data_IF_148111555186
#
_entry.id   IF_148111555186
#
_cell.length_a   1.000
_cell.length_b   1.000
_cell.length_c   1.000
_cell.angle_alpha   90.00
_cell.angle_beta   90.00
_cell.angle_gamma   90.00
#
_symmetry.space_group_name_H-M   'P 1'
#
loop_
_entity.id
_entity.type
_entity.pdbx_description
1 polymer ?
#
# COMPACT_ATOMS: atom_id res chain seq x y z
N UNK A 1 19.99 13.82 -11.32
CA UNK A 1 19.47 12.91 -10.02
C UNK A 1 19.04 11.95 -10.04
N UNK A 2 19.10 10.41 -9.78
CA UNK A 2 18.22 9.21 -10.33
C UNK A 2 16.75 9.14 -9.42
N UNK A 3 15.85 9.01 -9.29
CA UNK A 3 15.26 8.65 -8.51
C UNK A 3 15.30 7.90 -7.51
N UNK A 4 14.74 8.42 -6.27
CA UNK A 4 15.18 7.48 -4.90
C UNK A 4 13.95 6.85 -4.54
N UNK A 5 13.48 5.56 -4.31
CA UNK A 5 12.15 5.15 -3.72
C UNK A 5 12.72 4.62 -2.00
N UNK A 6 11.82 5.34 -1.52
CA UNK A 6 11.85 5.07 0.42
C UNK A 6 11.14 4.41 0.41
N UNK A 7 10.14 3.72 -0.49
CA UNK A 7 9.37 2.65 0.44
C UNK A 7 7.66 2.40 -0.13
N UNK A 8 7.08 1.53 0.19
CA UNK A 8 5.35 1.81 0.20
C UNK A 8 5.28 2.62 1.20
N UNK A 9 4.32 4.10 0.97
CA UNK A 9 4.27 4.82 1.96
C UNK A 9 3.06 4.05 2.65
N UNK A 10 1.81 3.73 1.65
CA UNK A 10 0.55 3.49 2.31
C UNK A 10 0.31 2.52 1.04
N UNK A 11 -1.10 1.71 1.15
CA UNK A 11 -1.97 1.39 0.39
C UNK A 11 -3.40 1.68 1.08
N UNK A 12 -4.20 2.59 -0.60
CA UNK A 12 -5.32 2.85 -0.12
C UNK A 12 -6.52 1.99 -0.46
N UNK A 13 -7.94 2.06 0.77
CA UNK A 13 -8.32 1.33 0.91
C UNK A 13 -10.10 2.06 1.43
N UNK A 14 -10.49 1.67 -0.26
CA UNK A 14 -12.26 2.56 -0.30
C UNK A 14 -12.85 1.40 0.72
N UNK A 15 -13.68 2.05 1.99
CA UNK A 15 -14.83 1.55 2.44
C UNK A 15 -15.63 2.45 2.94
N UNK A 16 -17.13 1.98 3.28
CA UNK A 16 -17.91 2.74 3.80
C UNK A 16 -18.23 3.28 5.09
N UNK A 17 -16.99 2.79 6.16
CA UNK A 17 -16.99 3.28 7.57
C UNK A 17 -15.87 3.21 7.85
N UNK A 18 -15.13 4.36 8.25
CA UNK A 18 -13.43 4.38 8.77
C UNK A 18 -13.41 4.24 10.11
N UNK A 19 -14.09 4.72 10.93
CA UNK A 19 -13.80 4.41 12.32
C UNK A 19 -14.17 2.51 12.43
N UNK A 20 -15.14 2.41 11.81
CA UNK A 20 -15.27 1.04 11.99
C UNK A 20 -14.59 0.00 11.47
N UNK A 21 -13.74 0.08 10.65
CA UNK A 21 -12.42 -0.48 9.83
C UNK A 21 -11.39 -0.48 10.73
N UNK A 22 -11.33 1.33 10.80
CA UNK A 22 -9.68 1.59 11.22
C UNK A 22 -9.67 0.56 13.22
N UNK A 23 -10.60 0.66 13.89
CA UNK A 23 -11.13 0.34 14.89
C UNK A 23 -10.41 -1.22 15.13
N UNK A 24 -10.51 -2.03 13.58
CA UNK A 24 -10.51 -3.66 13.54
C UNK A 24 -8.94 -3.08 13.19
N UNK A 25 -8.11 -2.34 12.18
CA UNK A 25 -7.06 -2.53 11.77
C UNK A 25 -6.12 -2.19 12.84
N UNK A 26 -6.46 -1.48 14.02
CA UNK A 26 -5.61 -0.99 14.96
C UNK A 26 -5.56 -2.50 16.32
N UNK A 27 -7.08 -3.26 16.48
CA UNK A 27 -7.02 -4.22 17.30
C UNK A 27 -5.87 -5.57 16.55
N UNK A 28 -6.46 -5.29 15.16
CA UNK A 28 -5.47 -6.85 14.78
C UNK A 28 -4.30 -6.92 13.70
N UNK A 29 -3.59 -5.31 13.23
CA UNK A 29 -2.95 -5.08 12.36
C UNK A 29 -1.81 -3.76 12.86
N UNK A 30 -2.34 -3.27 14.36
CA UNK A 30 -1.45 -2.52 14.88
C UNK A 30 -1.51 -1.18 14.65
N UNK A 31 -2.11 -0.67 13.51
CA UNK A 31 -2.01 0.68 12.79
C UNK A 31 -2.66 1.25 13.68
N UNK A 32 -2.03 2.11 14.96
CA UNK A 32 -2.71 2.80 15.74
C UNK A 32 -2.22 3.75 15.89
N UNK A 33 -1.04 4.54 14.58
CA UNK A 33 -0.52 5.71 14.75
C UNK A 33 -1.36 6.92 13.90
N UNK A 34 -2.32 7.76 14.00
CA UNK A 34 -2.67 9.19 12.97
C UNK A 34 -1.39 9.28 12.45
N UNK A 35 -1.22 9.22 10.89
CA UNK A 35 -0.43 10.32 9.84
C UNK A 35 -1.23 11.99 9.95
N UNK A 36 -2.56 11.59 9.28
CA UNK A 36 -3.17 12.60 9.26
C UNK A 36 -4.93 12.17 9.69
N UNK A 37 -5.87 12.78 9.83
CA UNK A 37 -7.13 12.60 9.28
C UNK A 37 -7.49 13.85 8.92
N UNK A 38 -8.41 13.86 7.70
CA UNK A 38 -9.13 15.05 7.29
C UNK A 38 -10.59 14.48 6.17
N UNK A 39 -11.66 15.59 6.53
CA UNK A 39 -12.48 15.49 5.64
C UNK A 39 -12.34 16.55 4.93
N UNK A 40 -12.17 16.24 3.09
CA UNK A 40 -12.30 17.14 2.71
C UNK A 40 -12.49 17.03 1.07
N UNK A 41 -12.23 17.41 -0.23
CA UNK A 41 -12.84 17.18 -1.39
C UNK A 41 -11.62 16.59 -1.78
N UNK A 42 -11.43 15.30 -2.56
CA UNK A 42 -10.47 14.90 -4.09
C UNK A 42 -11.32 15.68 -5.62
N UNK A 43 -10.29 17.16 -5.31
CA UNK A 43 -10.30 17.87 -6.79
C UNK A 43 -9.60 17.31 -7.75
N UNK A 44 -8.76 16.54 -7.83
CA UNK A 44 -7.32 15.91 -8.27
C UNK A 44 -7.60 14.56 -9.31
N UNK A 45 -8.33 13.13 -8.50
CA UNK A 45 -8.39 11.95 -9.28
C UNK A 45 -9.33 12.25 -10.30
N UNK A 46 -9.96 13.67 -10.65
CA UNK A 46 -10.82 13.45 -11.60
C UNK A 46 -11.00 12.42 -12.93
N UNK A 47 -10.24 11.92 -13.08
CA UNK A 47 -9.48 10.48 -14.55
C UNK A 47 -10.59 9.29 -13.65
N UNK A 48 -10.37 9.19 -12.17
CA UNK A 48 -10.96 8.26 -11.83
C UNK A 48 -11.82 8.41 -10.88
N UNK A 49 -12.53 9.50 -10.84
CA UNK A 49 -13.49 9.89 -9.80
C UNK A 49 -14.71 10.29 -10.78
N UNK A 50 -15.01 9.89 -12.32
CA UNK A 50 -15.85 10.09 -13.13
C UNK A 50 -15.55 11.49 -13.61
N UNK A 51 -14.58 12.24 -13.38
CA UNK A 51 -14.47 13.96 -13.84
C UNK A 51 -15.47 14.51 -12.75
N UNK A 52 -15.67 14.36 -11.79
CA UNK A 52 -16.47 15.50 -10.83
C UNK A 52 -14.94 15.02 -9.57
N UNK A 53 -14.83 16.47 -9.11
CA UNK A 53 -14.51 16.11 -7.43
C UNK A 53 -15.36 15.59 -6.29
N UNK A 54 -15.12 14.71 -5.47
CA UNK A 54 -15.75 14.40 -4.86
C UNK A 54 -15.18 14.36 -3.07
N UNK A 55 -16.11 14.47 -2.28
CA UNK A 55 -15.88 14.87 -0.78
C UNK A 55 -15.66 13.70 0.14
N UNK A 56 -14.86 13.75 0.83
CA UNK A 56 -14.00 12.46 1.40
C UNK A 56 -13.90 12.20 3.31
N UNK A 57 -13.83 11.14 3.17
CA UNK A 57 -13.26 11.20 5.13
C UNK A 57 -11.81 10.32 4.34
N UNK A 58 -10.78 10.77 5.11
CA UNK A 58 -9.14 10.00 5.15
C UNK A 58 -9.20 9.78 5.99
N UNK A 59 -8.09 8.78 5.93
CA UNK A 59 -7.22 8.52 7.67
C UNK A 59 -6.26 7.81 7.06
N UNK A 60 -4.55 8.43 7.16
CA UNK A 60 -3.49 7.62 6.93
C UNK A 60 -2.80 7.15 8.32
N UNK A 61 -3.08 5.81 8.80
CA UNK A 61 -2.75 4.96 10.15
C UNK A 61 -1.59 4.11 9.41
N UNK A 62 -0.50 4.24 10.61
CA UNK A 62 0.59 3.52 10.41
C UNK A 62 1.09 2.41 11.33
N UNK A 63 1.71 1.62 11.60
CA UNK A 63 1.72 0.73 13.11
C UNK A 63 3.79 1.10 13.33
N UNK A 64 4.22 1.52 13.98
CA UNK A 64 5.42 1.94 14.10
C UNK A 64 6.67 0.57 14.98
N UNK A 65 6.04 -0.74 14.70
CA UNK A 65 7.01 -1.88 14.56
C UNK A 65 7.67 -1.73 13.32
N UNK A 66 7.23 -1.00 12.26
CA UNK A 66 7.53 0.00 10.69
C UNK A 66 6.65 -1.31 9.74
N UNK A 67 6.90 -1.15 8.42
CA UNK A 67 6.11 -1.04 7.15
C UNK A 67 5.63 0.53 7.01
N UNK A 68 4.97 0.72 5.87
CA UNK A 68 3.99 1.62 5.57
C UNK A 68 2.37 1.59 6.02
N UNK A 69 1.82 2.50 5.62
CA UNK A 69 0.61 2.64 6.59
C UNK A 69 -0.72 2.10 5.53
N UNK A 70 -1.91 2.23 6.51
CA UNK A 70 -3.43 1.92 5.66
C UNK A 70 -3.62 3.66 5.07
N UNK A 71 -4.12 4.06 4.16
CA UNK A 71 -5.08 5.04 3.59
C UNK A 71 -6.68 4.90 3.65
N UNK A 72 -7.32 4.84 4.48
CA UNK A 72 -8.76 4.48 4.80
C UNK A 72 -9.20 5.63 3.90
N UNK A 73 -10.37 4.94 3.20
CA UNK A 73 -10.68 6.28 2.16
C UNK A 73 -12.42 5.73 2.16
N UNK A 74 -13.50 6.83 2.79
CA UNK A 74 -14.56 6.91 2.39
C UNK A 74 -15.12 8.19 2.06
N UNK A 75 -16.18 7.68 1.41
CA UNK A 75 -16.79 8.67 0.61
C UNK A 75 -17.97 9.26 1.40
N UNK A 76 -18.36 11.24 1.23
CA UNK A 76 -19.52 11.67 2.34
C UNK A 76 -20.74 12.14 1.19
N UNK A 77 -20.57 12.05 0.20
CA UNK A 77 -21.48 12.40 -0.74
C UNK A 77 -22.19 11.10 -1.49
N UNK A 78 -21.49 9.98 -1.54
CA UNK A 78 -22.09 8.77 -2.30
C UNK A 78 -22.26 7.95 -1.36
N UNK A 79 -22.38 6.65 -2.12
CA UNK A 79 -22.68 5.47 -1.32
C UNK A 79 -21.44 4.68 -2.17
N UNK A 80 -20.57 4.08 -1.94
CA UNK A 80 -19.14 3.55 -2.67
C UNK A 80 -19.88 2.38 -2.64
N UNK A 81 -19.28 1.72 -3.87
CA UNK A 81 -19.87 0.48 -4.93
C UNK A 81 -19.23 -0.66 -4.15
N UNK A 82 -19.33 -1.76 -4.05
CA UNK A 82 -18.79 -3.31 -4.37
C UNK A 82 -18.41 -3.69 -5.68
N UNK A 83 -17.39 -4.65 -5.77
CA UNK A 83 -17.56 -5.36 -6.45
C UNK A 83 -18.51 -6.06 -6.70
N UNK A 84 -19.06 -6.35 -8.17
CA UNK A 84 -20.44 -7.24 -8.81
C UNK A 84 -20.08 -8.06 -8.47
N UNK A 85 -19.13 -8.58 -8.51
CA UNK A 85 -18.61 -10.46 -8.77
C UNK A 85 -17.58 -10.66 -7.51
N UNK A 86 -17.94 -11.82 -7.42
CA UNK A 86 -16.45 -12.62 -6.30
C UNK A 86 -15.66 -12.11 -6.78
N UNK A 87 -14.51 -11.69 -5.97
CA UNK A 87 -13.05 -11.00 -6.49
C UNK A 87 -12.17 -12.28 -6.14
N UNK A 88 -11.44 -12.73 -7.37
CA UNK A 88 -10.76 -14.25 -6.84
C UNK A 88 -9.77 -14.01 -7.64
N UNK A 89 -8.35 -14.42 -6.75
CA UNK A 89 -6.92 -14.44 -7.10
C UNK A 89 -6.35 -14.26 -8.18
N UNK A 90 -5.51 -13.34 -9.19
CA UNK A 90 -5.19 -13.25 -9.94
C UNK A 90 -6.50 -12.49 -11.29
N UNK A 91 -7.11 -12.07 -10.45
CA UNK A 91 -8.29 -11.17 -10.75
C UNK A 91 -7.58 -9.36 -11.05
N UNK A 92 -7.28 -8.73 -12.22
CA UNK A 92 -6.53 -7.63 -12.43
C UNK A 92 -6.37 -6.59 -11.49
N UNK A 93 -5.90 -6.11 -10.77
CA UNK A 93 -5.48 -4.99 -9.28
C UNK A 93 -5.04 -5.76 -8.31
N UNK A 94 -4.97 -4.89 -7.29
CA UNK A 94 -4.44 -5.42 -6.04
C UNK A 94 -5.18 -6.21 -5.70
N UNK A 95 -5.44 -7.74 -5.44
CA UNK A 95 -6.08 -8.83 -4.71
C UNK A 95 -5.98 -8.75 -3.26
N UNK A 96 -4.50 -8.36 -2.49
CA UNK A 96 -4.51 -8.67 -1.15
C UNK A 96 -3.33 -7.71 -0.51
N UNK A 97 -3.18 -7.39 0.36
CA UNK A 97 -2.02 -6.42 1.30
C UNK A 97 -1.27 -7.39 2.05
N UNK A 98 0.16 -7.52 1.89
CA UNK A 98 1.03 -7.99 3.09
C UNK A 98 1.15 -7.00 3.67
N UNK A 99 0.67 -7.90 4.92
CA UNK A 99 1.70 -7.45 6.39
C UNK A 99 2.32 -8.48 6.68
N UNK A 100 3.81 -7.55 7.85
CA UNK A 100 4.63 -8.52 8.27
C UNK A 100 4.13 -9.26 9.66
N UNK A 101 4.60 -10.59 10.02
CA UNK A 101 4.83 -10.92 11.32
C UNK A 101 6.39 -11.47 11.99
N UNK A 102 6.79 -11.47 13.34
CA UNK A 102 7.96 -12.01 13.60
C UNK A 102 7.62 -13.69 13.48
N UNK A 103 6.52 -13.80 13.75
CA UNK A 103 6.21 -15.31 14.24
C UNK A 103 4.97 -15.43 13.81
N UNK A 104 4.75 -16.07 12.63
CA UNK A 104 3.41 -16.78 12.50
C UNK A 104 2.45 -17.46 12.92
N UNK A 105 2.88 -17.91 14.03
CA UNK A 105 2.45 -18.75 14.85
C UNK A 105 1.64 -17.74 16.08
N UNK A 106 2.46 -17.12 16.25
CA UNK A 106 1.68 -15.82 17.68
C UNK A 106 0.83 -15.08 16.84
N UNK A 107 1.23 -14.22 15.75
CA UNK A 107 0.02 -13.91 14.72
C UNK A 107 -1.00 -14.60 14.64
N UNK A 108 -1.42 -15.74 13.49
CA UNK A 108 -2.54 -16.63 13.60
C UNK A 108 -3.50 -17.19 15.14
N UNK A 109 -2.70 -16.90 16.05
CA UNK A 109 -3.64 -17.12 17.63
C UNK A 109 -4.15 -15.80 17.95
N UNK A 110 -3.26 -14.37 17.67
CA UNK A 110 -3.90 -13.20 17.89
C UNK A 110 -5.46 -12.99 17.22
N UNK A 111 -5.19 -13.36 16.03
CA UNK A 111 -6.27 -13.72 14.84
C UNK A 111 -7.50 -14.36 15.99
N UNK A 112 -7.09 -15.69 15.98
CA UNK A 112 -7.76 -16.53 16.11
C UNK A 112 -8.90 -16.90 17.84
N UNK A 113 -8.11 -16.28 18.24
CA UNK A 113 -8.22 -15.64 19.79
C UNK A 113 -9.37 -14.71 20.17
N UNK A 114 -9.64 -14.00 18.58
CA UNK A 114 -10.95 -13.12 18.98
C UNK A 114 -12.14 -13.14 18.06
N UNK A 115 -12.09 -14.39 17.41
CA UNK A 115 -13.12 -14.25 16.65
C UNK A 115 -12.50 -14.34 15.14
N UNK A 116 -11.65 -13.63 14.89
CA UNK A 116 -11.60 -13.59 13.42
C UNK A 116 -11.10 -15.34 13.24
N UNK A 117 -11.70 -15.60 11.75
CA UNK A 117 -12.00 -16.85 10.89
C UNK A 117 -10.89 -16.59 10.03
N UNK A 118 -9.42 -17.01 9.56
CA UNK A 118 -8.65 -17.12 8.99
C UNK A 118 -8.82 -17.97 7.49
N UNK A 119 -9.15 -17.38 6.20
CA UNK A 119 -9.12 -17.98 5.14
C UNK A 119 -8.17 -18.97 4.89
N UNK A 120 -6.71 -19.46 5.31
CA UNK A 120 -6.16 -20.40 5.55
C UNK A 120 -4.96 -20.87 6.95
N UNK A 121 -4.87 -21.85 6.78
CA UNK A 121 -3.97 -21.83 8.25
C UNK A 121 -2.41 -21.67 7.67
N UNK A 122 -1.80 -21.17 8.76
CA UNK A 122 -0.48 -21.27 8.55
C UNK A 122 0.38 -22.40 7.96
N UNK A 123 0.97 -21.96 6.45
CA UNK A 123 1.58 -22.20 5.75
C UNK A 123 2.51 -21.69 4.68
N UNK A 124 3.70 -22.49 4.05
CA UNK A 124 4.86 -21.83 3.41
C UNK A 124 4.32 -21.29 1.76
N UNK A 125 4.67 -20.55 1.40
CA UNK A 125 4.09 -19.57 -0.16
C UNK A 125 5.30 -20.50 -0.93
N UNK A 126 5.64 -19.99 -2.14
CA UNK A 126 6.26 -20.35 -3.02
C UNK A 126 7.80 -20.33 -3.08
N UNK A 127 8.12 -19.02 -2.20
CA UNK A 127 9.56 -18.54 -1.92
C UNK A 127 10.24 -19.24 -0.24
N UNK A 128 9.15 -20.07 0.55
CA UNK A 128 9.27 -20.99 1.62
C UNK A 128 9.15 -20.06 3.01
N UNK A 129 8.53 -18.85 2.45
CA UNK A 129 7.71 -18.07 3.79
C UNK A 129 6.49 -18.96 4.37
N UNK A 130 6.59 -18.62 5.99
CA UNK A 130 5.30 -19.16 6.19
C UNK A 130 4.27 -17.38 5.89
N UNK A 131 2.93 -17.90 6.17
CA UNK A 131 2.26 -17.24 5.95
C UNK A 131 0.35 -17.79 5.99
N UNK A 132 -0.36 -16.76 6.68
CA UNK A 132 -1.77 -17.20 6.09
C UNK A 132 -2.48 -15.90 5.75
N UNK A 133 -4.14 -15.65 5.44
CA UNK A 133 -4.18 -14.82 4.50
C UNK A 133 -5.72 -14.69 5.62
N UNK A 134 -6.19 -13.31 5.56
CA UNK A 134 -7.48 -13.02 6.58
C UNK A 134 -8.24 -12.46 5.75
N UNK A 135 -9.63 -12.19 6.10
CA UNK A 135 -10.27 -10.66 5.74
C UNK A 135 -10.32 -10.00 6.87
N UNK A 136 -10.86 -8.97 6.14
CA UNK A 136 -10.83 -7.31 7.45
C UNK A 136 -12.70 -7.82 7.19
N UNK A 137 -13.33 -6.85 7.90
CA UNK A 137 -14.97 -6.95 7.96
C UNK A 137 -15.63 -6.07 6.49
N UNK A 138 -14.52 -5.53 5.91
CA UNK A 138 -14.68 -5.13 4.37
C UNK A 138 -14.81 -6.33 3.40
N UNK A 139 -14.71 -7.58 3.44
CA UNK A 139 -14.38 -8.74 2.80
C UNK A 139 -12.82 -8.58 1.81
N UNK A 140 -11.98 -7.44 2.23
CA UNK A 140 -10.82 -6.96 1.90
C UNK A 140 -9.58 -8.12 2.51
N UNK A 141 -9.08 -8.83 1.45
CA UNK A 141 -7.54 -9.89 1.70
C UNK A 141 -6.69 -9.12 2.40
N UNK A 142 -6.24 -9.65 2.98
CA UNK A 142 -4.95 -9.51 3.79
C UNK A 142 -4.02 -11.04 4.03
N UNK A 143 -2.57 -10.77 3.54
CA UNK A 143 -1.77 -11.61 3.64
C UNK A 143 -1.09 -11.13 5.09
N UNK A 144 -0.67 -12.11 6.00
CA UNK A 144 0.15 -12.22 7.10
C UNK A 144 1.46 -12.93 6.90
N UNK A 145 2.81 -12.14 6.85
CA UNK A 145 4.10 -13.46 6.54
C UNK A 145 4.94 -12.86 7.51
N UNK A 146 6.09 -13.84 7.69
CA UNK A 146 7.16 -13.80 8.38
C UNK A 146 8.27 -13.28 7.95
N UNK A 147 8.58 -11.78 8.58
CA UNK A 147 9.43 -11.09 7.98
C UNK A 147 10.67 -11.20 8.91
N UNK A 148 11.61 -10.47 8.57
CA UNK A 148 13.13 -10.35 9.14
C UNK A 148 13.53 -8.49 9.63
N UNK A 149 12.83 -7.78 8.31
CA UNK A 149 12.82 -6.44 8.35
C UNK A 149 11.76 -5.64 9.71
N UNK A 150 12.56 -4.84 10.24
CA UNK A 150 11.81 -4.32 11.44
C UNK A 150 12.34 -2.81 11.73
N UNK A 151 11.86 -2.35 12.52
CA UNK A 151 12.23 -0.61 12.50
C UNK A 151 12.34 -0.39 14.34
N UNK A 152 11.22 -1.65 15.01
CA UNK A 152 10.97 -1.42 16.55
C UNK A 152 10.51 -2.78 16.53
N UNK A 153 10.29 -3.39 17.77
CA UNK A 153 9.79 -4.65 18.42
C UNK A 153 8.96 -3.20 19.94
N UNK A 154 7.36 -3.44 19.91
CA UNK A 154 6.50 -2.84 20.49
C UNK A 154 5.65 -3.85 21.10
N UNK A 155 5.83 -5.20 21.02
CA UNK A 155 5.29 -6.07 21.45
C UNK A 155 3.81 -6.72 20.70
N UNK A 156 3.43 -6.52 19.67
CA UNK A 156 2.58 -6.39 18.41
C UNK A 156 2.87 -7.55 17.72
N UNK A 157 1.72 -8.40 17.48
CA UNK A 157 1.81 -9.67 16.64
C UNK A 157 2.28 -9.34 14.78
N UNK A 158 2.12 -8.33 14.87
CA UNK A 158 1.82 -7.67 13.17
C UNK A 158 2.49 -6.34 12.81
N UNK A 159 3.38 -6.16 12.21
CA UNK A 159 4.01 -4.57 11.86
C UNK A 159 2.98 -4.06 10.56
N UNK A 160 3.38 -3.54 10.18
CA UNK A 160 2.65 -2.50 8.78
C UNK A 160 2.80 -2.77 7.70
N UNK A 161 2.07 -2.30 6.69
CA UNK A 161 2.58 -2.85 5.20
C UNK A 161 3.60 -3.64 4.94
N UNK A 162 3.39 -4.40 4.12
CA UNK A 162 4.82 -4.83 3.54
C UNK A 162 5.06 -5.46 2.34
N UNK A 163 3.92 -4.83 1.48
CA UNK A 163 3.94 -5.71 0.00
C UNK A 163 2.63 -5.53 -0.47
N UNK A 164 2.32 -6.01 -1.77
CA UNK A 164 1.04 -6.14 -1.94
C UNK A 164 0.99 -7.88 -3.21
N UNK A 165 -0.20 -8.78 -3.07
CA UNK A 165 -0.41 -9.26 -4.31
C UNK A 165 -1.00 -9.01 -5.63
N UNK A 166 -0.56 -8.83 -6.71
CA UNK A 166 -1.57 -8.27 -7.40
C UNK A 166 -1.81 -8.90 -8.63
N UNK A 167 -3.10 -9.19 -9.19
CA UNK A 167 -2.79 -10.16 -10.18
C UNK A 167 -3.13 -9.06 -11.37
N UNK A 168 -2.38 -9.97 -12.69
CA UNK A 168 -1.86 -9.05 -14.24
C UNK A 168 -2.45 -10.18 -15.35
N UNK A 169 -2.73 -9.59 -16.73
CA UNK A 169 -2.68 -10.50 -17.49
C UNK A 169 -1.61 -11.14 -17.94
N UNK A 170 -0.41 -10.37 -17.97
CA UNK A 170 1.12 -11.05 -18.55
C UNK A 170 2.12 -10.54 -17.62
N UNK A 171 2.54 -11.12 -16.31
CA UNK A 171 3.90 -10.66 -16.11
C UNK A 171 4.89 -10.09 -16.20
N UNK A 172 5.45 -10.58 -17.57
CA UNK A 172 6.20 -9.98 -18.49
C UNK A 172 6.26 -8.81 -18.98
N UNK A 173 5.20 -8.58 -19.17
CA UNK A 173 5.41 -6.77 -19.58
C UNK A 173 4.48 -6.20 -18.19
N UNK A 174 3.92 -6.72 -16.97
CA UNK A 174 4.05 -5.94 -15.75
C UNK A 174 5.58 -6.08 -15.06
N UNK A 175 6.18 -6.54 -15.58
CA UNK A 175 8.11 -6.65 -14.86
C UNK A 175 8.65 -5.38 -15.16
N UNK A 176 8.23 -4.56 -16.56
CA UNK A 176 8.83 -3.30 -16.63
C UNK A 176 8.37 -2.38 -15.91
N UNK A 177 7.31 -2.31 -14.98
CA UNK A 177 6.89 -1.20 -13.59
C UNK A 177 7.82 -2.00 -12.43
N UNK A 178 7.31 -3.14 -11.94
CA UNK A 178 7.70 -3.62 -10.99
C UNK A 178 9.04 -4.22 -10.55
N UNK A 179 9.74 -4.46 -11.91
CA UNK A 179 11.32 -4.10 -11.43
C UNK A 179 12.37 -2.84 -12.11
N UNK A 180 11.87 -2.48 -12.76
CA UNK A 180 12.99 -1.58 -13.60
C UNK A 180 12.35 0.04 -12.91
N UNK A 181 11.05 0.61 -12.84
CA UNK A 181 10.60 1.72 -12.75
C UNK A 181 10.19 1.11 -10.99
N UNK A 182 9.92 0.53 -10.01
CA UNK A 182 9.42 0.44 -8.89
C UNK A 182 11.07 -0.21 -8.22
N UNK A 183 11.96 -0.90 -9.13
CA UNK A 183 13.41 -1.33 -8.10
C UNK A 183 12.98 -2.80 -7.46
N UNK A 184 12.28 -3.77 -7.83
CA UNK A 184 12.17 -4.83 -7.00
C UNK A 184 12.97 -5.56 -7.91
N UNK A 185 14.03 -5.87 -7.77
CA UNK A 185 15.20 -6.23 -8.77
C UNK A 185 15.50 -7.95 -8.29
N UNK A 186 15.05 -8.63 -7.24
CA UNK A 186 15.16 -9.66 -6.66
C UNK A 186 14.10 -10.78 -6.74
N UNK A 187 13.84 -11.41 -7.75
CA UNK A 187 13.14 -12.49 -7.84
C UNK A 187 13.54 -13.64 -6.44
N UNK A 188 12.44 -13.87 -5.66
CA UNK A 188 12.21 -14.90 -4.54
C UNK A 188 11.88 -16.00 -5.01
N UNK A 189 10.93 -16.12 -5.97
CA UNK A 189 10.32 -17.32 -6.64
C UNK A 189 10.13 -16.97 -7.77
N UNK A 190 9.71 -17.93 -9.02
CA UNK A 190 8.61 -17.74 -10.41
C UNK A 190 8.61 -19.56 -10.59
N UNK A 191 7.44 -19.54 -10.27
CA UNK A 191 6.92 -20.82 -10.44
C UNK A 191 5.41 -20.92 -11.27
N UNK A 192 5.31 -21.84 -11.83
CA UNK A 192 3.74 -22.24 -12.76
C UNK A 192 3.45 -23.25 -12.64
N UNK A 193 1.99 -23.82 -11.36
CA UNK A 193 1.16 -24.28 -11.28
C UNK A 193 -0.06 -24.40 -10.72
N UNK A 194 -0.01 -25.33 -9.70
CA UNK A 194 -1.50 -25.16 -8.51
C UNK A 194 -0.95 -25.13 -7.53
N UNK A 195 -1.33 -24.04 -6.36
CA UNK A 195 -0.46 -23.73 -5.40
C UNK A 195 -1.42 -24.22 -3.93
N UNK A 196 -0.93 -25.23 -3.30
CA UNK A 196 -1.77 -25.61 -2.04
C UNK A 196 -1.76 -24.34 -0.58
N UNK A 197 -1.05 -23.38 -0.88
CA UNK A 197 -0.99 -21.79 -0.06
C UNK A 197 -1.81 -20.80 -0.38
N UNK A 198 -2.83 -21.38 -1.77
CA UNK A 198 -3.95 -20.52 -2.00
C UNK A 198 -5.09 -21.03 -1.58
N UNK A 199 -5.63 -22.33 -1.26
CA UNK A 199 -6.14 -23.21 -1.15
C UNK A 199 -7.30 -22.60 0.11
N UNK A 200 -8.93 -22.33 -0.07
CA UNK A 200 -9.39 -21.26 0.94
C UNK A 200 -9.50 -19.83 0.47
N UNK A 201 -8.46 -19.67 -0.45
CA UNK A 201 -8.85 -17.95 -1.22
C UNK A 201 -10.30 -18.48 -2.16
N UNK A 202 -10.61 -17.07 -2.51
CA UNK A 202 -11.80 -17.85 -4.05
C UNK A 202 -10.76 -17.49 -5.09
N UNK A 203 -10.93 -18.56 -5.94
CA UNK A 203 -10.57 -18.90 -6.83
C UNK A 203 -8.71 -19.48 -7.08
N UNK A 204 -8.44 -19.62 -5.64
CA UNK A 204 -6.70 -20.40 -5.49
C UNK A 204 -7.12 -21.91 -6.01
N UNK A 205 -7.32 -22.51 -6.12
CA UNK A 205 -7.47 -24.33 -6.40
C UNK A 205 -7.31 -23.76 -8.10
N UNK A 206 -6.89 -22.71 -8.56
CA UNK A 206 -6.52 -22.49 -10.31
C UNK A 206 -5.25 -22.78 -10.53
N UNK A 207 -4.86 -22.50 -11.44
CA UNK A 207 -3.69 -22.55 -12.21
C UNK A 207 -3.07 -21.28 -12.74
N UNK A 208 -1.84 -20.60 -11.87
CA UNK A 208 -1.57 -20.14 -12.11
C UNK A 208 0.09 -19.42 -12.13
N UNK A 209 0.55 -18.37 -12.91
CA UNK A 209 2.12 -18.11 -12.67
C UNK A 209 2.19 -17.38 -11.98
N UNK A 210 3.49 -17.37 -10.87
CA UNK A 210 3.33 -16.38 -9.71
C UNK A 210 4.87 -16.06 -9.71
N UNK A 211 5.06 -14.77 -9.12
CA UNK A 211 6.19 -14.46 -9.29
C UNK A 211 6.96 -13.51 -7.74
N UNK A 212 7.22 -13.78 -7.14
CA UNK A 212 7.63 -13.07 -5.82
C UNK A 212 8.88 -12.03 -5.85
N UNK A 213 8.67 -10.97 -6.07
CA UNK A 213 9.79 -10.02 -5.92
C UNK A 213 10.08 -9.12 -4.61
N UNK A 214 11.21 -9.02 -4.59
CA UNK A 214 11.79 -8.26 -3.47
C UNK A 214 12.80 -7.27 -3.99
N UNK A 215 13.55 -6.71 -3.63
CA UNK A 215 14.37 -5.52 -3.33
C UNK A 215 15.64 -6.01 -3.22
N UNK A 216 17.44 -6.08 -3.95
CA UNK A 216 18.09 -6.60 -3.10
C UNK A 216 19.28 -5.71 -2.72
N UNK A 217 18.84 -4.08 -2.60
CA UNK A 217 19.60 -3.50 -1.68
C UNK A 217 18.51 -2.52 -0.58
N UNK A 218 18.60 -2.36 0.66
CA UNK A 218 18.07 -1.70 1.41
C UNK A 218 17.71 -0.28 0.70
N UNK A 219 16.03 0.38 1.22
CA UNK A 219 15.65 1.57 0.26
C UNK A 219 16.35 2.84 1.02
N UNK A 220 16.33 3.85 0.36
CA UNK A 220 17.19 5.10 0.65
C UNK A 220 15.90 6.26 1.09
N UNK A 221 16.50 7.27 1.77
CA UNK A 221 15.07 8.25 2.34
C UNK A 221 14.58 8.48 3.43
N UNK A 222 14.08 9.79 3.46
CA UNK A 222 13.79 9.90 5.07
C UNK A 222 12.99 9.18 5.69
N UNK A 223 11.91 8.18 5.69
CA UNK A 223 11.16 7.07 6.00
C UNK A 223 11.31 5.91 6.04
N UNK A 224 12.55 5.81 5.32
CA UNK A 224 13.00 3.91 4.48
C UNK A 224 13.17 3.20 5.59
N UNK A 225 13.98 3.45 6.82
CA UNK A 225 14.36 2.90 8.18
C UNK A 225 12.59 2.35 8.76
N UNK A 226 11.93 3.10 8.66
CA UNK A 226 10.17 2.75 8.93
C UNK A 226 9.72 2.00 8.43
N UNK A 227 9.28 2.29 6.92
CA UNK A 227 9.38 1.33 5.68
C UNK A 227 9.37 -0.30 5.81
N UNK A 228 10.96 0.36 5.74
CA UNK A 228 11.88 -1.27 5.85
C UNK A 228 11.70 -1.95 4.42
N UNK A 229 11.76 -3.24 4.19
CA UNK A 229 11.55 -3.94 3.05
C UNK A 229 10.65 -4.88 2.92
N UNK A 230 10.24 -4.53 0.99
CA UNK A 230 8.63 -4.99 0.87
C UNK A 230 9.28 -6.15 0.12
N UNK A 231 7.57 -6.65 -0.40
CA UNK A 231 7.21 -7.60 -1.29
C UNK A 231 6.35 -7.39 -2.20
N UNK A 232 6.77 -7.56 -3.71
CA UNK A 232 5.47 -7.61 -4.86
C UNK A 232 5.35 -9.05 -4.86
N UNK A 233 4.15 -9.34 -5.11
CA UNK A 233 3.72 -10.59 -5.78
C UNK A 233 2.98 -10.61 -7.13
N UNK A 234 3.28 -10.81 -7.98
CA UNK A 234 2.31 -11.01 -9.11
C UNK A 234 1.79 -12.47 -9.56
N UNK A 235 0.48 -12.44 -9.91
CA UNK A 235 -0.29 -13.42 -10.11
C UNK A 235 -0.85 -13.73 -11.33
N UNK A 236 -0.82 -14.50 -12.18
CA UNK A 236 -1.12 -14.48 -13.75
C UNK A 236 -2.01 -15.73 -13.89
N UNK A 237 -3.45 -15.78 -13.82
CA UNK A 237 -4.43 -17.07 -14.00
C UNK A 237 -3.99 -17.21 -15.53
N UNK A 238 -4.04 -18.89 -15.32
CA UNK A 238 -3.93 -19.33 -16.76
C UNK A 238 -4.96 -20.40 -17.25
N UNK A 239 -6.31 -20.55 -16.42
CA UNK A 239 -6.96 -21.13 -16.52
C UNK A 239 -8.07 -20.52 -16.88
N UNK A 240 -7.95 -19.14 -16.43
CA UNK A 240 -9.72 -18.33 -16.86
C UNK A 240 -9.21 -17.16 -17.55
N UNK A 241 -10.16 -16.34 -17.96
CA UNK A 241 -9.97 -14.93 -18.03
C UNK A 241 -10.17 -13.98 -16.97
N UNK A 242 -9.21 -13.37 -16.32
CA UNK A 242 -9.53 -12.79 -15.33
C UNK A 242 -10.51 -11.51 -15.42
N UNK A 243 -11.04 -10.91 -14.58
CA UNK A 243 -11.91 -9.59 -14.23
C UNK A 243 -11.06 -8.63 -13.88
N UNK A 244 -11.38 -7.40 -14.11
CA UNK A 244 -10.63 -5.77 -13.63
C UNK A 244 -11.25 -6.19 -12.21
N UNK A 245 -10.57 -5.98 -10.84
CA UNK A 245 -11.00 -5.63 -9.84
C UNK A 245 -12.07 -4.31 -9.64
N UNK A 246 -11.65 -3.37 -9.77
CA UNK A 246 -12.34 -1.75 -10.11
C UNK A 246 -13.55 -1.90 -11.49
N UNK A 247 -13.35 -2.69 -11.80
CA UNK A 247 -14.48 -2.87 -13.21
C UNK A 247 -16.11 -1.93 -12.86
N UNK A 248 -16.12 -0.89 -13.40
CA UNK A 248 -17.66 -0.25 -13.20
C UNK A 248 -17.18 0.52 -12.35
N UNK A 249 -16.18 0.89 -11.41
CA UNK A 249 -16.30 1.42 -9.94
C UNK A 249 -15.39 2.29 -10.26
N UNK A 250 -15.16 3.65 -9.33
CA UNK A 250 -14.64 4.73 -9.08
C UNK A 250 -13.03 4.59 -7.95
N UNK A 251 -12.23 5.44 -7.78
CA UNK A 251 -11.34 5.75 -6.75
C UNK A 251 -12.12 5.94 -6.01
N UNK A 252 -11.65 5.18 -4.96
CA UNK A 252 -12.50 5.40 -3.46
C UNK A 252 -13.57 4.84 -3.46
N UNK A 253 -14.36 3.83 -3.99
CA UNK A 253 -15.18 2.31 -3.83
C UNK A 253 -14.43 1.52 -3.03
N UNK A 254 -15.16 0.52 -3.02
CA UNK A 254 -14.62 -0.64 -2.10
C UNK A 254 -13.79 -1.42 -2.14
N UNK A 255 -12.47 -1.44 -1.77
CA UNK A 255 -11.09 -2.27 -1.95
C UNK A 255 -10.02 -1.21 -1.89
N UNK A 256 -8.99 -1.95 -2.32
CA UNK A 256 -7.38 -1.49 -2.39
C UNK A 256 -7.61 -0.62 -4.00
N UNK A 257 -7.39 0.74 -3.41
CA UNK A 257 -7.59 2.01 -4.70
C UNK A 257 -6.51 2.38 -5.11
N UNK A 258 -5.65 2.00 -4.44
CA UNK A 258 -3.73 2.30 -4.94
C UNK A 258 -2.92 1.95 -4.43
N UNK A 259 -1.91 1.44 -4.91
CA UNK A 259 -0.29 0.78 -4.04
C UNK A 259 0.35 2.13 -4.49
N UNK A 260 0.94 3.30 -3.07
CA UNK A 260 1.84 4.08 -3.12
C UNK A 260 3.37 4.17 -2.34
N UNK A 261 4.20 4.46 -3.17
CA UNK A 261 5.61 4.54 -3.01
C UNK A 261 5.66 6.21 -2.91
N UNK A 262 6.10 6.23 -1.78
CA UNK A 262 7.25 7.78 -1.30
C UNK A 262 8.70 7.30 -2.35
N UNK A 263 8.97 8.95 -2.70
CA UNK A 263 10.14 8.81 -3.61
C UNK A 263 10.43 10.38 -3.36
N UNK A 264 11.75 10.40 -3.89
CA UNK A 264 12.66 11.59 -4.02
C UNK A 264 12.56 11.90 -5.62
N UNK A 265 12.61 12.79 -5.64
CA UNK A 265 13.18 13.60 -7.53
C UNK A 265 12.00 12.66 -8.64
N UNK A 266 10.78 13.57 -8.69
CA UNK A 266 9.53 13.15 -9.35
C UNK A 266 10.08 13.65 -10.96
N UNK A 267 10.62 14.68 -10.79
CA UNK A 267 10.70 14.85 -12.31
C UNK A 267 11.72 13.90 -12.83
N UNK A 268 12.82 13.16 -11.94
CA UNK A 268 13.04 11.87 -12.63
C UNK A 268 12.46 10.89 -12.60
N UNK A 269 11.70 10.85 -12.16
CA UNK A 269 10.42 9.52 -12.23
C UNK A 269 9.76 9.70 -13.41
N UNK A 270 8.97 11.18 -13.76
CA UNK A 270 8.28 11.35 -14.57
C UNK A 270 8.98 10.99 -15.72
N UNK A 271 9.99 11.61 -16.24
CA UNK A 271 11.29 11.21 -17.56
C UNK A 271 11.42 9.33 -17.17
N UNK A 272 11.61 8.87 -16.54
CA UNK A 272 11.68 7.36 -16.39
C UNK A 272 10.28 7.06 -16.93
N UNK A 273 9.32 7.03 -16.11
CA UNK A 273 7.92 6.65 -16.40
C UNK A 273 7.28 6.34 -17.89
N UNK A 274 7.59 7.60 -18.61
CA UNK A 274 7.49 8.26 -19.95
C UNK A 274 8.28 7.63 -21.12
N UNK A 275 9.53 7.60 -20.74
CA UNK A 275 10.55 6.76 -21.52
C UNK A 275 10.06 5.16 -21.20
N UNK A 276 9.22 4.60 -20.41
CA UNK A 276 8.83 3.45 -20.20
C UNK A 276 7.25 3.12 -20.83
N UNK A 277 6.84 4.03 -21.55
CA UNK A 277 5.44 4.10 -22.04
C UNK A 277 4.28 4.54 -20.51
N UNK A 278 4.36 4.59 -20.00
CA UNK A 278 3.64 4.54 -18.53
C UNK A 278 3.45 6.48 -18.01
N UNK A 279 3.10 7.44 -18.43
CA UNK A 279 3.04 8.19 -18.45
C UNK A 279 2.13 9.06 -16.98
N UNK A 280 2.28 9.69 -16.23
CA UNK A 280 1.36 10.29 -15.39
C UNK A 280 -0.17 10.16 -16.11
N UNK A 281 -0.99 9.71 -14.76
CA UNK A 281 -2.13 9.93 -15.44
C UNK A 281 -3.12 10.99 -14.37
N UNK A 282 -2.35 11.47 -13.17
CA UNK A 282 -2.88 12.82 -12.57
C UNK A 282 -1.53 13.09 -12.10
N UNK A 283 -1.39 14.75 -11.82
CA UNK A 283 -0.16 15.46 -11.21
C UNK A 283 -0.45 16.64 -10.61
N UNK A 284 -0.36 16.32 -9.33
CA UNK A 284 -0.98 17.13 -8.67
C UNK A 284 0.01 18.77 -8.54
N UNK A 285 1.05 19.21 -9.22
CA UNK A 285 1.84 20.01 -9.60
C UNK A 285 1.01 21.16 -10.71
N UNK A 286 0.35 20.53 -11.98
CA UNK A 286 -0.63 21.03 -12.85
C UNK A 286 -1.42 22.06 -12.43
N UNK A 287 -2.22 21.72 -11.03
CA UNK A 287 -3.23 22.76 -10.76
C UNK A 287 -2.79 23.63 -10.00
N UNK A 288 -1.66 23.32 -9.45
CA UNK A 288 -0.95 24.70 -8.16
C UNK A 288 0.49 25.06 -9.00
N UNK A 289 0.53 25.75 -9.98
CA UNK A 289 2.28 26.66 -10.65
C UNK A 289 2.35 28.15 -9.84
N UNK A 290 1.58 28.60 -8.93
CA UNK A 290 2.43 29.10 -8.00
C UNK A 290 3.17 29.36 -6.97
N UNK A 291 3.43 27.87 -6.58
CA UNK A 291 3.49 27.77 -5.45
C UNK A 291 4.64 26.13 -5.40
N UNK A 292 4.59 25.36 -6.17
CA UNK A 292 5.14 24.14 -6.40
C UNK A 292 5.20 23.05 -5.34
N UNK A 293 4.49 22.94 -4.43
CA UNK A 293 3.64 22.00 -3.78
C UNK A 293 2.39 22.11 -3.33
N UNK A 294 2.02 20.83 -3.27
CA UNK A 294 0.53 20.85 -3.11
C UNK A 294 0.13 20.47 -1.51
N UNK A 295 -1.00 21.32 -0.51
CA UNK A 295 -1.08 21.17 0.49
C UNK A 295 -2.31 19.79 0.70
N UNK A 296 -1.01 18.59 1.33
CA UNK A 296 -1.52 17.03 1.77
C UNK A 296 -1.90 16.78 2.96
N UNK A 297 -2.50 18.16 3.44
CA UNK A 297 -3.64 18.49 4.78
C UNK A 297 -2.42 18.56 5.82
N UNK A 298 -1.74 17.86 6.96
CA UNK A 298 -0.86 18.52 7.23
C UNK A 298 0.50 18.97 7.05
N UNK A 299 0.53 18.34 5.59
CA UNK A 299 2.12 17.99 4.75
C UNK A 299 2.23 19.33 3.96
N UNK A 300 3.00 19.02 3.00
CA UNK A 300 3.31 19.77 1.46
C UNK A 300 3.91 18.92 0.94
N UNK A 301 3.51 18.45 -0.59
CA UNK A 301 3.92 17.31 -1.31
C UNK A 301 3.83 17.15 -2.56
N UNK A 302 4.15 16.65 -3.25
CA UNK A 302 3.65 16.37 -4.80
C UNK A 302 3.11 15.45 -4.68
N UNK A 303 2.03 14.68 -5.41
CA UNK A 303 2.16 13.30 -5.75
C UNK A 303 1.34 13.64 -7.06
N UNK A 304 1.54 12.06 -7.68
CA UNK A 304 1.11 11.90 -9.02
C UNK A 304 0.55 10.19 -9.31
N UNK A 305 -0.10 9.79 -10.03
CA UNK A 305 -0.38 8.32 -10.37
C UNK A 305 -0.27 8.13 -12.07
N UNK A 306 -0.19 6.91 -11.99
CA UNK A 306 0.37 6.05 -13.00
C UNK A 306 -0.52 4.63 -12.77
N UNK A 307 -0.69 3.91 -14.31
CA UNK A 307 -1.64 2.66 -14.42
C UNK A 307 -0.54 1.75 -14.68
N UNK A 308 -0.33 0.24 -13.95
CA UNK A 308 0.05 -0.62 -14.68
C UNK A 308 -0.41 -1.26 -15.96
N UNK A 309 -0.02 -1.82 -16.60
CA UNK A 309 -0.72 -2.85 -18.10
C UNK A 309 -2.13 -3.21 -17.73
N UNK A 310 -2.22 -3.57 -16.81
CA UNK A 310 -3.60 -3.89 -16.81
C UNK A 310 -4.62 -2.59 -15.84
N UNK A 311 -4.49 -1.46 -15.30
CA UNK A 311 -4.83 -0.54 -14.75
C UNK A 311 -4.84 -0.27 -13.17
N UNK A 312 -4.29 -1.43 -12.16
CA UNK A 312 -3.64 -0.50 -11.53
C UNK A 312 -3.30 0.37 -11.14
N UNK A 313 -3.87 1.22 -9.98
CA UNK A 313 -3.23 2.48 -10.38
C UNK A 313 -2.10 2.41 -8.82
N UNK A 314 -0.94 2.90 -9.34
CA UNK A 314 0.49 3.13 -8.12
C UNK A 314 0.33 4.86 -8.27
N UNK A 315 0.60 4.75 -7.49
CA UNK A 315 0.44 6.44 -6.67
C UNK A 315 2.22 6.96 -6.39
N UNK A 316 2.73 7.86 -6.51
CA UNK A 316 4.17 8.45 -5.67
C UNK A 316 4.07 9.36 -5.52
N UNK A 317 4.08 9.77 -4.28
CA UNK A 317 4.14 11.09 -3.10
C UNK A 317 5.92 11.25 -2.70
N UNK A 318 6.06 12.54 -2.79
CA UNK A 318 7.08 13.64 -2.57
C UNK A 318 6.67 14.64 -1.50
N UNK A 319 6.81 14.07 -0.22
CA UNK A 319 6.89 15.07 0.73
C UNK A 319 8.01 16.13 0.96
N UNK A 320 7.62 17.23 0.50
CA UNK A 320 8.35 18.46 1.54
C UNK A 320 8.89 19.06 2.45
N UNK A 321 7.59 18.79 3.47
CA UNK A 321 7.50 19.41 4.30
C UNK A 321 6.65 18.55 5.58
N UNK A 322 7.26 18.29 6.75
CA UNK A 322 6.54 17.35 7.72
C UNK A 322 6.46 18.08 9.13
N UNK A 323 4.93 18.35 9.53
CA UNK A 323 4.95 18.76 10.54
C UNK A 323 6.01 18.11 12.17
N UNK A 324 6.39 18.40 12.75
CA UNK A 324 6.70 17.13 14.18
C UNK A 324 6.12 17.93 15.03
N UNK A 325 6.09 18.91 15.24
CA UNK A 325 4.83 19.61 16.32
C UNK A 325 4.71 20.89 16.18
N UNK A 326 3.27 20.54 15.71
CA UNK A 326 1.83 21.51 14.91
C UNK A 326 1.66 22.59 15.92
N UNK A 327 1.45 22.21 16.95
CA UNK A 327 1.04 23.30 18.30
C UNK A 327 2.64 24.52 18.57
N UNK A 328 3.33 24.13 18.05
CA UNK A 328 5.10 24.81 18.92
C UNK A 328 5.48 25.18 17.19
N UNK A 329 4.91 24.82 15.49
CA UNK A 329 5.17 25.33 14.39
C UNK A 329 6.51 24.72 14.19
N UNK A 330 6.93 23.55 14.46
CA UNK A 330 8.44 23.24 14.24
C UNK A 330 7.76 21.89 13.28
N UNK A 331 8.67 21.87 12.10
CA UNK A 331 8.58 22.06 10.76
C UNK A 331 9.73 21.46 10.12
N UNK A 332 9.63 19.85 9.74
CA UNK A 332 11.16 19.51 9.38
C UNK A 332 10.75 19.69 7.59
N UNK A 333 11.71 20.41 6.97
CA UNK A 333 12.04 20.73 5.72
C UNK A 333 13.21 19.54 5.30
N UNK A 334 12.42 18.95 4.64
CA UNK A 334 12.98 17.58 3.83
C UNK A 334 13.87 17.68 2.60
N UNK A 335 13.30 19.14 1.74
CA UNK A 335 14.26 19.46 1.04
C UNK A 335 15.87 20.05 0.89
N UNK A 336 16.03 20.33 2.19
CA UNK A 336 17.16 20.81 3.42
C UNK A 336 17.93 19.81 3.64
N UNK A 337 17.57 18.46 3.26
CA UNK A 337 18.13 17.10 3.16
C UNK A 337 18.76 16.32 2.78
N UNK A 338 19.89 15.39 2.83
CA UNK A 338 20.31 14.52 2.09
C UNK A 338 19.43 13.63 1.85
N UNK A 339 18.49 13.57 0.56
CA UNK A 339 17.97 12.66 0.18
C UNK A 339 17.63 11.23 0.21
N UNK A 340 18.90 10.96 0.11
CA UNK A 340 19.22 9.16 0.52
C UNK A 340 19.36 8.95 1.59
N UNK A 341 19.39 9.63 2.74
CA UNK A 341 19.56 9.30 4.39
C UNK A 341 18.33 9.02 5.39
N UNK A 342 18.30 8.19 5.64
CA UNK A 342 16.64 8.19 6.44
C UNK A 342 17.04 9.17 7.76
N UNK A 343 15.42 9.64 8.07
CA UNK A 343 15.79 10.28 9.48
C UNK A 343 16.19 9.75 10.43
N UNK A 344 16.89 10.35 11.24
CA UNK A 344 17.27 9.32 13.03
C UNK A 344 16.26 8.64 13.68
N UNK A 345 16.30 7.51 13.95
CA UNK A 345 15.56 6.77 14.69
C UNK A 345 14.51 7.42 15.84
N UNK A 346 15.36 8.11 16.42
CA UNK A 346 14.26 8.92 17.47
C UNK A 346 13.19 9.97 17.01
N UNK A 347 13.43 10.62 15.68
CA UNK A 347 12.51 11.25 15.15
C UNK A 347 11.44 10.80 15.08
N UNK A 348 11.99 9.45 14.18
CA UNK A 348 10.74 8.39 13.52
C UNK A 348 9.99 8.03 14.79
N UNK A 349 10.44 7.72 15.67
CA UNK A 349 9.58 7.53 17.51
C UNK A 349 8.79 8.46 17.62
N UNK A 350 8.79 9.60 16.96
CA UNK A 350 8.07 10.88 18.06
C UNK A 350 5.96 10.75 17.70
N UNK A 351 6.54 9.92 15.74
CA UNK A 351 4.82 9.66 15.72
C UNK A 351 4.11 8.90 16.51
N UNK A 352 4.93 7.87 17.41
CA UNK A 352 4.32 7.37 18.86
C UNK A 352 3.79 8.48 19.61
N UNK A 353 3.90 9.68 19.70
CA UNK A 353 2.92 10.43 20.20
C UNK A 353 1.78 10.65 19.65
N UNK A 354 1.43 10.45 18.03
CA UNK A 354 0.40 10.40 17.47
C UNK A 354 -0.64 9.22 18.08
N UNK A 355 -0.43 8.08 19.05
CA UNK A 355 -0.78 7.44 19.34
C UNK A 355 -2.58 7.45 19.36
N UNK A 356 -3.55 6.73 19.10
CA UNK A 356 -4.77 7.28 18.91
C UNK A 356 -5.72 6.08 20.37
N UNK A 357 -5.99 6.96 20.99
CA UNK A 357 -7.01 6.11 22.32
C UNK A 357 -7.44 5.50 22.04
N UNK A 358 -9.08 6.50 21.33
CA UNK A 358 -10.12 6.07 21.03
C UNK A 358 -10.39 6.20 20.00
N UNK A 359 -11.48 5.41 18.99
CA UNK A 359 -12.02 5.47 17.60
C UNK A 359 -13.13 5.34 17.78
#
# INVERSE_FOLDING_TARGET
MEKIICGIQQIGIGVTNVYEVWKWYKEFLGTDIRIFEDSTVAELMLPYTGGQPRERHAVLTVNLQGGGGLEIWQYKGRTPLAPSFNVQIGDYGIYAIKFKCRDINVAYNSFTSKGVEPLTRPQKNPAGINHFFVKDPFNNTFEIYESTSWFKNNGKPTGGVSGAIVGVSNIDNSLKIYTKLLGYDKVLSDLTGNFNDLNGLPGGTGTFRRILLAHSKPRKGAFSALFGDTQIELVQALDRTPNKIFKDRLWGDLGFIHLCFDIKNMDGLEKECNDLGFPFTVNSNIKHNDKGSFDMGEAAGHFTYIEDPDGTLIEFVEAHRLPLLKSLGICLNLNKRDPERSLPHWIINLMGLKKVKGL
#
